data_IF_301971009132
#
_entry.id   IF_301971009132
#
_cell.length_a   1.000
_cell.length_b   1.000
_cell.length_c   1.000
_cell.angle_alpha   90.00
_cell.angle_beta   90.00
_cell.angle_gamma   90.00
#
_symmetry.space_group_name_H-M   'P 1'
#
loop_
_entity.id
_entity.type
_entity.pdbx_description
1 polymer ?
#
# COMPACT_ATOMS: atom_id res chain seq x y z
N UNK A 1 6.63 -63.84 63.72
CA UNK A 1 5.49 -62.64 64.63
C UNK A 1 6.00 -61.17 63.60
N UNK A 2 5.00 -60.43 63.49
CA UNK A 2 4.69 -59.23 62.93
C UNK A 2 5.74 -57.96 63.10
N UNK A 3 6.37 -56.90 62.38
CA UNK A 3 5.86 -56.36 61.56
C UNK A 3 6.98 -54.92 60.51
N UNK A 4 6.96 -54.58 59.58
CA UNK A 4 5.73 -54.19 58.33
C UNK A 4 6.64 -54.22 57.04
N UNK A 5 5.65 -54.05 56.43
CA UNK A 5 5.71 -54.17 54.94
C UNK A 5 6.27 -52.37 54.76
N UNK A 6 6.83 -52.10 53.55
CA UNK A 6 7.16 -52.22 52.34
C UNK A 6 7.68 -50.86 51.81
N UNK A 7 8.26 -50.59 50.46
CA UNK A 7 8.96 -51.12 49.24
C UNK A 7 10.26 -50.08 48.94
N UNK A 8 11.65 -50.06 48.07
CA UNK A 8 11.98 -51.11 46.91
C UNK A 8 10.78 -51.00 45.61
N UNK A 9 11.57 -50.63 44.96
CA UNK A 9 13.03 -50.80 44.03
C UNK A 9 12.53 -50.23 42.58
N UNK A 10 13.69 -50.17 41.28
CA UNK A 10 15.24 -49.91 42.15
C UNK A 10 15.47 -48.61 40.13
N UNK A 11 16.44 -47.38 40.08
CA UNK A 11 17.56 -47.22 39.47
C UNK A 11 17.24 -46.68 37.99
N UNK A 12 18.30 -45.94 37.46
CA UNK A 12 19.09 -45.17 36.66
C UNK A 12 18.91 -45.75 35.14
N UNK A 13 17.67 -44.77 34.14
CA UNK A 13 18.41 -42.99 33.71
C UNK A 13 19.36 -44.03 31.97
N UNK A 14 18.76 -43.50 31.33
CA UNK A 14 19.71 -42.69 29.81
C UNK A 14 19.49 -42.00 29.07
N UNK A 15 20.96 -41.21 28.44
CA UNK A 15 21.05 -40.68 27.28
C UNK A 15 19.89 -39.46 26.64
N UNK A 16 20.23 -38.30 26.86
CA UNK A 16 19.53 -37.58 25.67
C UNK A 16 19.95 -37.68 24.07
N UNK A 17 19.17 -37.89 23.35
CA UNK A 17 18.93 -37.88 21.77
C UNK A 17 18.84 -36.33 20.94
N UNK A 18 18.75 -36.05 20.13
CA UNK A 18 18.13 -35.14 18.93
C UNK A 18 17.39 -35.86 17.93
N UNK A 19 15.93 -34.93 18.57
CA UNK A 19 14.63 -35.65 17.51
C UNK A 19 14.58 -34.63 16.85
N UNK A 20 14.19 -34.34 15.75
CA UNK A 20 13.78 -34.03 14.41
C UNK A 20 12.11 -33.50 15.12
N UNK A 21 11.63 -32.39 15.06
CA UNK A 21 10.07 -32.19 15.12
C UNK A 21 9.21 -31.28 14.12
N UNK A 22 9.03 -32.48 13.76
CA UNK A 22 8.39 -31.50 11.81
C UNK A 22 7.34 -31.09 12.08
N UNK A 23 6.99 -30.32 11.61
CA UNK A 23 4.85 -29.71 11.95
C UNK A 23 3.98 -30.62 11.40
N UNK A 24 3.42 -31.14 13.14
CA UNK A 24 2.16 -31.72 13.23
C UNK A 24 1.21 -30.65 12.96
N UNK A 25 0.26 -30.40 12.08
CA UNK A 25 -0.93 -30.45 12.19
C UNK A 25 -1.68 -31.33 13.09
N UNK A 26 -2.63 -30.60 13.83
CA UNK A 26 -3.84 -31.56 14.72
C UNK A 26 -3.45 -30.91 15.90
N UNK A 27 -4.21 -29.92 16.28
CA UNK A 27 -4.54 -29.61 18.08
C UNK A 27 -5.93 -28.92 17.90
N UNK A 28 -6.90 -29.33 19.17
CA UNK A 28 -8.38 -29.28 18.58
C UNK A 28 -8.51 -28.03 18.50
N UNK A 29 -9.42 -27.30 17.83
CA UNK A 29 -10.47 -26.10 18.27
C UNK A 29 -11.47 -26.43 19.51
N UNK A 30 -11.20 -25.96 20.96
CA UNK A 30 -11.95 -26.39 21.76
C UNK A 30 -12.33 -24.79 21.87
N UNK A 31 -12.86 -23.66 21.30
CA UNK A 31 -13.12 -22.78 21.71
C UNK A 31 -14.12 -22.45 20.85
N UNK A 32 -15.61 -21.86 21.69
CA UNK A 32 -17.05 -21.58 20.38
C UNK A 32 -16.19 -20.28 19.63
N UNK A 33 -15.87 -21.07 18.73
CA UNK A 33 -15.58 -19.50 17.41
C UNK A 33 -17.48 -19.06 17.37
N UNK A 34 -17.26 -17.90 17.39
CA UNK A 34 -18.93 -17.50 17.14
C UNK A 34 -18.96 -17.62 15.19
N UNK A 35 -20.09 -17.62 14.62
CA UNK A 35 -20.31 -17.07 13.44
C UNK A 35 -19.45 -15.69 13.07
N UNK A 36 -18.56 -15.88 11.91
CA UNK A 36 -17.77 -14.61 11.60
C UNK A 36 -18.68 -13.53 11.38
N UNK A 37 -19.24 -12.67 12.14
CA UNK A 37 -19.99 -11.14 11.44
C UNK A 37 -20.14 -10.91 9.90
N UNK A 38 -20.31 -10.79 9.15
CA UNK A 38 -20.65 -10.57 7.95
C UNK A 38 -20.35 -9.03 8.00
N UNK A 39 -19.82 -7.91 6.74
CA UNK A 39 -19.93 -6.99 7.24
C UNK A 39 -21.78 -6.56 6.62
N UNK A 40 -22.69 -5.58 7.38
CA UNK A 40 -23.72 -5.24 7.40
C UNK A 40 -23.85 -4.05 7.19
N UNK A 41 -22.55 -2.74 7.25
CA UNK A 41 -22.77 -1.61 6.84
C UNK A 41 -21.61 -1.02 5.95
N UNK A 42 -21.75 -0.02 5.42
CA UNK A 42 -20.46 0.95 4.51
C UNK A 42 -19.38 0.64 5.49
N UNK A 43 -19.21 1.23 6.37
CA UNK A 43 -18.17 1.04 6.96
C UNK A 43 -17.27 -0.14 7.57
N UNK A 44 -18.25 -1.38 7.48
CA UNK A 44 -17.40 -2.63 8.18
C UNK A 44 -17.18 -3.20 6.59
N UNK A 45 -17.50 -2.66 5.10
CA UNK A 45 -17.45 -3.22 4.19
C UNK A 45 -15.88 -2.52 4.03
N UNK A 46 -16.13 -0.79 3.83
CA UNK A 46 -14.54 -0.50 4.28
C UNK A 46 -13.11 -0.96 4.75
N UNK A 47 -13.83 -1.36 5.86
CA UNK A 47 -12.68 -2.58 7.00
C UNK A 47 -12.20 -3.74 6.36
N UNK A 48 -13.00 -4.27 5.70
CA UNK A 48 -12.86 -5.59 5.40
C UNK A 48 -11.29 -6.25 4.66
N UNK A 49 -11.48 -7.25 5.64
CA UNK A 49 -9.91 -7.40 4.66
C UNK A 49 -10.11 -8.28 3.82
N UNK A 50 -9.04 -8.35 2.42
CA UNK A 50 -9.73 -8.89 1.22
C UNK A 50 -9.63 -10.59 1.41
N UNK A 51 -10.42 -11.23 0.86
CA UNK A 51 -10.27 -12.81 0.98
C UNK A 51 -8.88 -13.36 0.07
N UNK A 52 -8.46 -14.81 0.37
CA UNK A 52 -6.74 -15.25 -0.13
C UNK A 52 -7.24 -15.70 -1.38
N UNK A 53 -8.34 -15.37 -2.16
CA UNK A 53 -8.98 -15.68 -4.06
C UNK A 53 -9.50 -14.68 -4.33
N UNK A 54 -9.44 -13.12 -3.13
CA UNK A 54 -9.53 -12.15 -4.08
C UNK A 54 -9.08 -11.80 -5.31
N UNK A 55 -9.60 -10.64 -6.48
CA UNK A 55 -9.31 -10.57 -7.72
C UNK A 55 -9.56 -11.61 -8.42
N UNK A 56 -9.46 -12.97 -7.78
CA UNK A 56 -9.48 -13.94 -9.20
C UNK A 56 -10.74 -14.23 -10.17
N UNK A 57 -10.73 -14.71 -10.87
CA UNK A 57 -11.83 -15.00 -12.12
C UNK A 57 -12.13 -16.36 -12.28
N UNK A 58 -12.65 -16.99 -10.88
CA UNK A 58 -12.99 -18.50 -11.13
C UNK A 58 -14.18 -18.62 -11.67
N UNK A 59 -15.18 -17.79 -12.41
CA UNK A 59 -16.27 -17.71 -13.25
C UNK A 59 -16.05 -18.12 -14.58
N UNK A 60 -14.57 -17.67 -14.96
CA UNK A 60 -14.03 -17.93 -16.28
C UNK A 60 -13.63 -19.69 -16.28
N UNK A 61 -14.16 -20.29 -17.21
CA UNK A 61 -13.92 -21.44 -17.48
C UNK A 61 -12.25 -21.99 -18.00
N UNK A 62 -11.99 -21.05 -18.47
CA UNK A 62 -10.38 -21.19 -18.75
C UNK A 62 -9.03 -20.24 -17.78
N UNK A 63 -9.72 -19.88 -16.41
CA UNK A 63 -9.09 -19.08 -15.40
C UNK A 63 -7.42 -19.58 -15.31
N UNK A 64 -6.28 -19.14 -15.43
CA UNK A 64 -4.95 -20.24 -15.23
C UNK A 64 -4.93 -21.03 -14.20
N UNK A 65 -5.42 -20.54 -12.77
CA UNK A 65 -5.28 -20.56 -11.21
C UNK A 65 -6.46 -21.49 -11.23
N UNK A 66 -7.60 -21.61 -11.79
CA UNK A 66 -9.23 -22.69 -11.67
C UNK A 66 -8.96 -23.72 -10.67
N UNK A 67 -7.74 -24.63 -11.60
CA UNK A 67 -7.14 -25.47 -10.81
C UNK A 67 -6.81 -25.65 -9.09
N UNK A 68 -6.39 -24.19 -8.41
CA UNK A 68 -5.61 -24.36 -7.26
C UNK A 68 -7.08 -23.61 -6.70
N UNK A 69 -8.35 -22.78 -7.15
CA UNK A 69 -9.46 -22.56 -6.75
C UNK A 69 -10.23 -23.72 -6.11
N UNK A 70 -10.34 -24.84 -7.19
CA UNK A 70 -10.83 -25.89 -7.08
C UNK A 70 -10.37 -26.57 -5.43
N UNK A 71 -8.89 -26.74 -5.38
CA UNK A 71 -8.27 -27.44 -4.25
C UNK A 71 -8.34 -26.57 -2.57
N UNK A 72 -9.41 -25.31 -3.03
CA UNK A 72 -9.75 -24.73 -1.75
C UNK A 72 -11.26 -25.14 -1.59
N UNK A 73 -12.04 -25.28 -2.57
CA UNK A 73 -13.85 -25.66 -2.52
C UNK A 73 -13.71 -27.29 -2.18
N UNK A 74 -12.48 -27.89 -2.82
CA UNK A 74 -12.69 -29.35 -2.17
C UNK A 74 -12.26 -29.57 -0.71
N UNK A 75 -11.85 -28.66 -0.11
CA UNK A 75 -12.11 -28.61 1.49
C UNK A 75 -13.05 -28.31 2.28
N UNK A 76 -13.79 -27.27 1.48
CA UNK A 76 -15.51 -27.22 2.25
C UNK A 76 -16.25 -28.22 2.60
N UNK A 77 -16.97 -28.89 3.91
CA UNK A 77 -18.11 -29.72 4.04
C UNK A 77 -18.89 -30.10 3.13
N UNK A 78 -19.68 -30.95 2.62
CA UNK A 78 -20.51 -30.90 2.19
C UNK A 78 -21.94 -30.72 3.15
N UNK A 79 -22.71 -29.59 2.58
CA UNK A 79 -23.98 -29.08 3.13
C UNK A 79 -25.19 -29.84 2.26
N UNK A 80 -26.23 -30.34 3.13
CA UNK A 80 -26.98 -31.09 2.83
C UNK A 80 -28.31 -30.25 3.05
N UNK A 81 -29.63 -30.89 2.74
CA UNK A 81 -30.47 -30.54 2.51
C UNK A 81 -31.49 -31.30 3.91
N UNK A 82 -32.30 -29.94 5.07
CA UNK A 82 -32.48 -30.53 5.82
C UNK A 82 -31.46 -30.37 6.92
N UNK A 83 -30.31 -29.29 6.68
CA UNK A 83 -29.25 -28.93 7.79
C UNK A 83 -30.17 -27.75 8.32
N UNK A 84 -29.54 -27.55 9.47
CA UNK A 84 -29.70 -26.03 10.84
C UNK A 84 -29.52 -25.01 9.69
N UNK A 85 -30.32 -23.79 9.71
CA UNK A 85 -29.86 -23.09 8.89
C UNK A 85 -28.77 -22.10 9.58
N UNK A 86 -28.34 -21.72 10.94
CA UNK A 86 -26.91 -21.27 11.37
C UNK A 86 -25.86 -22.02 11.29
N UNK A 87 -25.88 -23.31 10.31
CA UNK A 87 -24.68 -24.05 9.34
C UNK A 87 -24.39 -23.43 8.29
N UNK A 88 -25.82 -23.05 7.77
CA UNK A 88 -25.58 -22.63 6.43
C UNK A 88 -25.26 -21.09 6.69
N UNK A 89 -25.72 -20.43 7.49
CA UNK A 89 -24.79 -19.11 7.41
C UNK A 89 -23.67 -19.03 7.76
N UNK A 90 -23.01 -20.28 8.87
CA UNK A 90 -21.35 -20.72 8.77
C UNK A 90 -20.91 -20.47 7.86
N UNK A 91 -21.42 -21.51 6.63
CA UNK A 91 -20.91 -22.04 5.37
C UNK A 91 -20.99 -20.68 4.68
N UNK A 92 -21.95 -19.87 4.51
CA UNK A 92 -21.79 -18.07 4.03
C UNK A 92 -20.68 -17.34 4.07
N UNK A 93 -20.62 -17.71 5.54
CA UNK A 93 -19.17 -16.77 6.05
C UNK A 93 -18.34 -16.93 5.38
N UNK A 94 -18.22 -18.33 5.58
CA UNK A 94 -16.65 -19.03 5.02
C UNK A 94 -16.43 -19.06 3.57
N UNK A 95 -17.76 -19.56 2.98
CA UNK A 95 -17.57 -19.46 1.35
C UNK A 95 -17.26 -17.39 0.71
N UNK A 96 -17.76 -16.43 1.95
CA UNK A 96 -17.89 -15.15 1.00
C UNK A 96 -16.46 -15.11 1.42
N UNK A 97 -15.61 -15.48 2.65
CA UNK A 97 -14.49 -14.52 3.06
C UNK A 97 -13.00 -14.90 2.67
N UNK A 98 -13.59 -16.20 1.19
CA UNK A 98 -12.10 -16.81 0.79
C UNK A 98 -12.42 -15.47 -0.70
N UNK A 99 -13.43 -15.10 -1.12
CA UNK A 99 -13.58 -14.63 -2.14
C UNK A 99 -13.80 -12.45 -2.18
N UNK A 100 -14.09 -12.15 -0.36
CA UNK A 100 -14.18 -10.53 -0.73
C UNK A 100 -13.34 -9.69 -0.98
N UNK A 101 -13.92 -8.90 -1.54
CA UNK A 101 -12.62 -7.89 -2.48
C UNK A 101 -12.30 -6.73 -1.63
N UNK A 102 -11.15 -5.84 -1.64
CA UNK A 102 -10.64 -4.53 -0.74
C UNK A 102 -11.61 -3.14 -1.86
N UNK A 103 -12.64 -3.33 -0.87
CA UNK A 103 -13.29 -2.21 -1.42
C UNK A 103 -12.53 -1.11 -0.78
N UNK A 104 -12.71 0.13 -1.61
CA UNK A 104 -11.52 1.31 -1.36
C UNK A 104 -12.30 2.29 -0.40
N UNK A 105 -11.47 2.71 0.39
CA UNK A 105 -12.36 4.03 0.96
C UNK A 105 -12.67 5.15 0.84
N UNK A 106 -13.04 6.09 1.06
CA UNK A 106 -12.94 7.40 0.23
C UNK A 106 -12.05 8.25 1.00
N UNK A 107 -10.92 7.58 2.05
CA UNK A 107 -9.85 8.54 2.30
C UNK A 107 -8.81 8.49 0.84
N UNK A 108 -9.02 7.26 0.13
CA UNK A 108 -8.15 7.39 -0.88
C UNK A 108 -8.51 7.86 -2.18
N UNK A 109 -9.90 8.61 -1.96
CA UNK A 109 -10.51 9.40 -2.87
C UNK A 109 -9.47 11.07 -2.79
N UNK A 110 -9.93 11.36 -1.22
CA UNK A 110 -9.66 12.50 -0.83
C UNK A 110 -8.13 12.57 -0.90
N UNK A 111 -7.00 11.38 -0.69
CA UNK A 111 -5.91 11.36 -1.37
C UNK A 111 -5.66 12.13 -2.42
N UNK A 112 -6.03 11.11 -3.45
CA UNK A 112 -6.28 11.35 -5.07
C UNK A 112 -6.53 12.83 -5.15
N UNK A 113 -7.62 13.54 -4.54
CA UNK A 113 -8.18 14.94 -4.72
C UNK A 113 -7.16 15.70 -4.09
N UNK A 114 -6.68 15.51 -2.91
CA UNK A 114 -5.12 16.74 -2.86
C UNK A 114 -4.15 16.62 -3.56
N UNK A 115 -3.72 15.47 -4.65
CA UNK A 115 -3.27 15.76 -6.20
C UNK A 115 -3.96 15.32 -7.36
N UNK A 116 -5.13 15.49 -7.35
CA UNK A 116 -5.86 16.38 -7.84
C UNK A 116 -5.83 18.43 -8.14
N UNK A 117 -6.11 18.48 -7.01
CA UNK A 117 -5.70 20.07 -6.66
C UNK A 117 -4.66 20.84 -6.20
N UNK A 118 -3.48 20.03 -6.36
CA UNK A 118 -1.90 20.58 -6.48
C UNK A 118 -1.98 22.40 -7.53
N UNK A 119 -1.85 23.49 -7.32
CA UNK A 119 -1.69 24.70 -8.07
C UNK A 119 -3.24 25.20 -7.16
N UNK A 120 -4.38 24.85 -7.03
CA UNK A 120 -5.54 25.66 -6.86
C UNK A 120 -5.41 26.18 -5.56
N UNK A 121 -5.32 27.54 -5.76
CA UNK A 121 -6.14 28.42 -4.24
C UNK A 121 -6.79 27.94 -3.30
N UNK A 122 -7.73 27.10 -3.51
CA UNK A 122 -8.64 26.68 -2.77
C UNK A 122 -7.90 25.48 -2.00
N UNK A 123 -6.50 25.25 -2.24
CA UNK A 123 -5.84 24.14 -0.93
C UNK A 123 -5.13 25.32 0.05
N UNK A 124 -5.65 25.35 1.12
CA UNK A 124 -5.50 26.37 1.87
C UNK A 124 -3.91 26.03 2.73
N UNK A 125 -3.14 25.15 2.04
CA UNK A 125 -1.70 24.52 2.21
C UNK A 125 -0.96 24.56 1.38
N UNK A 126 0.39 25.30 1.84
CA UNK A 126 1.29 26.24 0.83
C UNK A 126 2.44 25.19 0.53
N UNK A 127 2.09 24.07 0.67
CA UNK A 127 3.05 23.12 0.30
C UNK A 127 2.51 22.25 -1.15
N UNK A 128 1.04 22.37 -1.16
CA UNK A 128 0.28 21.99 -2.32
C UNK A 128 0.21 22.93 -3.50
N UNK A 129 0.54 24.23 -2.94
CA UNK A 129 0.33 25.74 -4.25
C UNK A 129 1.60 25.71 -5.08
N UNK A 130 1.34 25.79 -6.39
CA UNK A 130 2.30 25.99 -7.05
C UNK A 130 3.31 27.24 -7.04
N UNK A 131 4.28 27.58 -7.32
CA UNK A 131 5.28 28.35 -7.94
C UNK A 131 6.24 29.07 -8.90
N UNK A 132 6.95 29.90 -8.89
CA UNK A 132 7.58 30.17 -9.82
C UNK A 132 8.97 29.13 -10.62
N UNK A 133 8.94 28.42 -9.57
CA UNK A 133 10.42 27.10 -9.78
C UNK A 133 9.72 26.00 -9.28
N UNK A 134 9.81 24.94 -9.93
CA UNK A 134 9.87 23.53 -9.54
C UNK A 134 11.22 22.96 -9.30
N UNK A 135 11.45 22.22 -7.97
CA UNK A 135 12.18 21.81 -7.67
C UNK A 135 12.02 19.90 -7.23
N UNK A 136 12.37 19.01 -7.49
CA UNK A 136 12.45 17.87 -7.13
C UNK A 136 13.60 17.40 -6.82
N UNK A 137 13.74 16.50 -5.46
CA UNK A 137 15.00 16.04 -4.98
C UNK A 137 14.39 14.28 -4.71
N UNK A 138 15.32 13.63 -5.36
CA UNK A 138 15.21 12.12 -5.00
C UNK A 138 16.00 11.15 -4.04
N UNK A 139 16.13 11.06 -2.81
CA UNK A 139 16.78 10.48 -2.10
C UNK A 139 16.12 8.82 -1.96
N UNK A 140 17.64 8.09 -2.42
CA UNK A 140 17.73 6.75 -2.99
C UNK A 140 17.98 5.70 -1.74
N UNK A 141 17.62 4.79 -1.19
CA UNK A 141 18.11 3.59 -0.68
C UNK A 141 19.31 3.00 -1.28
N UNK A 142 20.59 2.83 -0.92
CA UNK A 142 21.54 1.81 -1.45
C UNK A 142 22.24 0.93 -0.50
N UNK A 143 21.10 0.62 0.53
CA UNK A 143 21.59 -0.46 1.78
C UNK A 143 21.79 -1.48 0.66
N UNK A 144 21.95 -2.53 1.53
CA UNK A 144 22.36 -4.31 0.98
C UNK A 144 21.37 -5.01 0.45
N UNK A 145 20.07 -4.71 0.85
CA UNK A 145 18.60 -5.03 0.31
C UNK A 145 18.28 -4.85 -0.79
N UNK A 146 18.59 -3.48 -1.64
CA UNK A 146 18.75 -3.16 -2.98
C UNK A 146 19.39 -4.28 -3.67
N UNK A 147 20.26 -5.08 -3.55
CA UNK A 147 20.80 -6.15 -4.29
C UNK A 147 20.03 -7.47 -4.62
N UNK A 148 18.59 -7.48 -3.55
CA UNK A 148 17.86 -8.71 -4.22
C UNK A 148 17.36 -8.34 -5.10
N UNK A 149 16.54 -9.56 -6.01
CA UNK A 149 16.29 -9.63 -7.48
C UNK A 149 14.21 -9.65 -7.51
N UNK A 150 14.20 -8.77 -8.36
CA UNK A 150 12.79 -9.05 -8.88
C UNK A 150 12.49 -9.16 -10.26
N UNK A 151 12.53 -10.98 -10.59
CA UNK A 151 12.34 -11.41 -11.65
C UNK A 151 13.61 -11.75 -12.16
N UNK A 152 14.19 -10.69 -13.01
CA UNK A 152 15.65 -10.70 -13.86
C UNK A 152 16.63 -9.90 -13.30
N UNK A 153 15.82 -8.61 -13.01
CA UNK A 153 16.85 -7.51 -12.23
C UNK A 153 16.98 -7.51 -10.87
N UNK A 154 17.53 -6.31 -10.04
CA UNK A 154 17.58 -6.37 -9.04
C UNK A 154 17.12 -4.99 -8.49
N UNK A 155 16.17 -5.01 -7.24
CA UNK A 155 15.88 -3.87 -7.07
C UNK A 155 16.90 -2.41 -7.48
N UNK A 156 17.95 -2.24 -7.37
CA UNK A 156 18.85 -1.35 -7.43
C UNK A 156 18.41 -0.99 -8.94
N UNK A 157 19.03 -1.81 -9.92
CA UNK A 157 18.64 -1.97 -10.98
C UNK A 157 17.54 -1.15 -11.64
N UNK A 158 16.14 -1.86 -10.81
CA UNK A 158 14.95 -1.16 -11.44
C UNK A 158 14.60 0.13 -11.03
N UNK A 159 15.11 0.92 -10.07
CA UNK A 159 15.33 1.65 -9.41
C UNK A 159 16.12 2.88 -10.08
N UNK A 160 17.17 2.66 -10.51
CA UNK A 160 18.15 3.25 -10.82
C UNK A 160 17.58 3.62 -12.69
N UNK A 161 16.98 2.69 -13.13
CA UNK A 161 15.79 2.65 -14.78
C UNK A 161 14.63 3.33 -14.55
N UNK A 162 13.66 3.14 -13.44
CA UNK A 162 12.66 4.55 -13.55
C UNK A 162 13.06 5.62 -13.11
N UNK A 163 13.87 5.81 -11.94
CA UNK A 163 14.71 7.52 -11.59
C UNK A 163 15.00 7.94 -13.13
N UNK A 164 15.26 7.25 -13.99
CA UNK A 164 15.71 7.53 -15.49
C UNK A 164 14.77 8.32 -16.07
N UNK A 165 13.60 7.39 -16.70
CA UNK A 165 12.39 7.92 -17.25
C UNK A 165 11.80 8.50 -16.64
N UNK A 166 11.77 8.57 -15.67
CA UNK A 166 10.69 10.18 -14.74
C UNK A 166 12.06 11.08 -14.70
N UNK A 167 12.94 11.29 -14.81
CA UNK A 167 14.24 12.36 -14.97
C UNK A 167 14.07 13.06 -16.58
N UNK A 168 13.68 12.24 -17.47
CA UNK A 168 13.64 12.80 -18.81
C UNK A 168 12.23 13.27 -18.70
N UNK A 169 11.17 12.52 -18.14
CA UNK A 169 9.66 13.17 -18.13
C UNK A 169 9.88 14.66 -17.53
N UNK A 170 10.35 15.29 -17.08
CA UNK A 170 10.70 16.16 -16.59
C UNK A 170 10.22 17.74 -17.13
N UNK A 171 9.35 18.75 -17.37
CA UNK A 171 9.93 20.01 -17.67
C UNK A 171 10.53 20.37 -17.28
N UNK A 172 11.34 21.48 -18.94
CA UNK A 172 12.79 22.07 -19.45
C UNK A 172 12.73 22.68 -17.92
N UNK A 173 12.11 23.33 -17.72
CA UNK A 173 12.44 24.23 -16.43
C UNK A 173 12.63 24.01 -15.28
N UNK A 174 12.20 22.74 -14.85
CA UNK A 174 12.08 22.01 -13.58
C UNK A 174 13.66 21.38 -13.57
N UNK A 175 13.81 21.68 -11.76
CA UNK A 175 15.59 21.24 -11.49
C UNK A 175 15.39 19.77 -10.65
N UNK A 176 16.13 18.55 -10.96
CA UNK A 176 16.28 17.46 -10.29
C UNK A 176 17.24 17.61 -9.50
N UNK A 177 17.35 16.79 -8.34
CA UNK A 177 18.38 16.38 -7.81
C UNK A 177 18.23 14.67 -7.23
N UNK A 178 19.36 14.23 -7.39
CA UNK A 178 19.88 13.05 -6.84
C UNK A 178 20.53 13.21 -5.47
N UNK A 179 20.22 12.17 -4.15
CA UNK A 179 20.69 11.86 -3.10
C UNK A 179 20.59 10.49 -3.01
N UNK A 180 22.04 9.82 -2.51
CA UNK A 180 22.35 8.54 -1.95
C UNK A 180 22.64 8.29 -1.09
N UNK A 181 22.04 7.50 0.01
CA UNK A 181 22.26 6.59 1.05
C UNK A 181 22.40 5.36 1.24
N UNK A 182 23.59 4.80 2.33
CA UNK A 182 23.73 3.70 2.38
C UNK A 182 24.53 2.77 1.26
N UNK A 183 25.30 3.56 0.74
CA UNK A 183 26.26 2.63 -0.42
C UNK A 183 27.77 2.78 0.22
N UNK A 184 27.63 3.06 0.88
CA UNK A 184 29.10 3.36 1.83
C UNK A 184 29.27 2.15 2.41
N UNK A 185 30.72 1.28 2.83
CA UNK A 185 31.19 0.83 4.02
C UNK A 185 30.18 -0.86 3.78
N UNK A 186 29.75 -1.40 4.51
CA UNK A 186 28.93 -2.63 4.01
C UNK A 186 27.66 -2.62 5.90
N UNK A 187 26.69 -3.64 4.84
CA UNK A 187 25.36 -4.06 5.99
C UNK A 187 26.26 -5.26 7.67
N UNK A 188 27.73 -4.57 7.56
CA UNK A 188 27.93 -5.07 9.09
C UNK A 188 28.31 -4.26 10.16
N UNK A 189 28.24 -4.60 11.26
CA UNK A 189 28.52 -3.96 12.89
C UNK A 189 29.91 -2.89 12.38
N UNK A 190 30.72 -3.22 12.11
CA UNK A 190 32.31 -2.58 11.92
C UNK A 190 32.17 -1.53 10.85
N UNK A 191 31.18 -1.56 10.08
CA UNK A 191 30.93 -0.35 8.66
C UNK A 191 29.45 0.49 9.78
N UNK A 192 28.74 -0.34 10.72
CA UNK A 192 27.33 0.50 10.39
C UNK A 192 27.96 2.47 10.87
N UNK A 193 28.80 2.89 11.53
CA UNK A 193 29.04 3.89 11.60
C UNK A 193 29.39 4.77 9.98
N UNK A 194 30.10 4.15 9.31
CA UNK A 194 30.46 4.65 8.21
C UNK A 194 29.14 4.95 6.91
N UNK A 195 28.11 4.12 7.20
CA UNK A 195 27.37 3.93 6.10
C UNK A 195 25.80 5.15 6.79
N UNK A 196 26.03 5.08 8.18
CA UNK A 196 24.83 5.91 8.87
C UNK A 196 25.11 7.05 8.92
N UNK A 197 26.46 7.67 8.67
CA UNK A 197 27.10 9.37 8.56
C UNK A 197 27.11 9.05 7.01
N UNK A 198 26.65 8.54 6.28
CA UNK A 198 26.18 8.53 4.53
C UNK A 198 25.66 9.04 4.23
N UNK A 199 25.45 10.11 3.03
CA UNK A 199 24.62 10.62 2.32
C UNK A 199 25.09 11.36 1.42
N UNK A 200 25.09 10.80 -0.04
CA UNK A 200 25.80 11.55 -0.74
C UNK A 200 25.06 12.27 -2.01
N UNK A 201 24.93 13.81 -2.42
CA UNK A 201 24.35 14.34 -3.40
C UNK A 201 25.45 14.08 -5.17
N UNK A 202 24.87 12.50 -5.31
CA UNK A 202 25.46 12.30 -6.38
C UNK A 202 24.78 13.04 -7.43
N UNK A 203 24.20 13.97 -7.81
CA UNK A 203 23.52 14.58 -8.55
C UNK A 203 22.56 15.89 -8.30
N UNK A 204 23.75 16.93 -8.18
CA UNK A 204 23.43 18.40 -7.82
C UNK A 204 21.94 18.98 -8.49
N UNK A 205 21.00 20.11 -7.94
CA UNK A 205 19.85 19.95 -7.72
C UNK A 205 19.86 21.46 -9.12
N UNK A 206 19.46 20.78 -10.63
CA UNK A 206 19.84 21.24 -12.07
C UNK A 206 18.45 21.23 -12.79
N UNK A 207 18.45 21.26 -13.95
CA UNK A 207 17.84 20.96 -14.84
C UNK A 207 18.20 19.74 -15.44
N UNK A 208 17.42 18.74 -16.66
CA UNK A 208 17.99 17.54 -16.27
C UNK A 208 18.69 17.25 -17.55
N UNK A 209 19.59 16.84 -17.19
CA UNK A 209 21.22 16.21 -18.25
C UNK A 209 21.41 14.60 -17.99
N UNK A 210 20.65 14.02 -19.04
CA UNK A 210 20.75 12.69 -19.43
C UNK A 210 22.28 12.16 -19.18
N UNK A 211 23.16 12.64 -20.01
CA UNK A 211 25.23 12.17 -19.46
C UNK A 211 25.50 12.52 -17.92
N UNK A 212 24.60 13.52 -17.63
CA UNK A 212 25.25 13.65 -15.70
C UNK A 212 24.49 13.19 -14.65
N UNK A 213 23.74 12.70 -15.38
CA UNK A 213 22.44 11.66 -14.59
C UNK A 213 22.86 10.30 -14.71
N UNK A 214 23.53 9.77 -16.34
CA UNK A 214 23.73 8.60 -15.96
C UNK A 214 24.86 8.44 -15.66
N UNK A 215 25.84 9.18 -15.33
CA UNK A 215 27.09 9.05 -14.76
C UNK A 215 27.37 9.28 -13.95
N UNK A 216 26.00 9.82 -12.71
CA UNK A 216 25.82 9.60 -11.39
C UNK A 216 25.10 8.39 -10.69
N UNK A 217 24.13 7.77 -11.62
CA UNK A 217 23.66 6.39 -11.37
C UNK A 217 25.11 5.40 -11.41
N UNK A 218 26.15 5.64 -11.92
CA UNK A 218 27.09 4.43 -12.13
C UNK A 218 28.04 4.45 -11.02
N UNK A 219 27.83 5.63 -10.13
CA UNK A 219 29.08 6.04 -8.85
C UNK A 219 28.96 4.79 -7.83
N UNK A 220 27.65 4.75 -7.70
CA UNK A 220 27.41 3.51 -5.91
C UNK A 220 26.70 2.56 -6.55
N UNK A 221 26.82 1.19 -5.98
CA UNK A 221 26.16 -0.06 -5.81
C UNK A 221 25.62 -0.04 -4.02
N UNK A 222 24.55 -1.19 -4.12
CA UNK A 222 23.86 -1.31 -2.89
C UNK A 222 24.90 -2.03 -1.96
N UNK A 223 24.52 -2.06 -0.78
CA UNK A 223 25.72 -2.37 -0.28
C UNK A 223 25.86 -1.93 1.75
N UNK A 224 24.92 -0.78 2.03
CA UNK A 224 25.46 -0.76 3.70
C UNK A 224 24.15 -1.25 4.37
N UNK A 225 23.91 -0.04 5.07
CA UNK A 225 23.05 0.31 6.61
C UNK A 225 21.95 1.62 6.16
N UNK A 226 20.43 1.36 5.88
CA UNK A 226 19.56 2.31 5.49
C UNK A 226 19.58 3.28 6.81
N UNK A 227 19.80 4.35 6.32
CA UNK A 227 20.18 5.78 6.98
C UNK A 227 18.78 6.88 6.75
N UNK A 228 17.69 6.76 6.69
CA UNK A 228 16.68 7.21 6.39
C UNK A 228 16.33 9.01 6.85
N UNK A 229 16.41 8.52 8.28
CA UNK A 229 16.85 10.20 9.27
C UNK A 229 17.62 10.72 8.81
N UNK A 230 18.97 10.50 8.59
CA UNK A 230 19.76 11.18 8.54
C UNK A 230 19.73 11.95 6.83
N UNK A 231 19.69 11.26 5.99
CA UNK A 231 19.30 11.63 4.22
C UNK A 231 17.91 12.56 4.16
N UNK A 232 17.10 12.62 5.16
CA UNK A 232 16.28 13.62 5.47
C UNK A 232 16.85 15.11 5.53
N UNK A 233 17.76 14.81 6.49
CA UNK A 233 18.45 16.05 6.89
C UNK A 233 19.56 16.57 6.37
N UNK A 234 19.80 15.62 5.43
CA UNK A 234 21.07 16.38 4.66
C UNK A 234 19.83 16.82 3.15
N UNK A 235 18.56 16.38 2.60
CA UNK A 235 18.21 17.02 1.71
C UNK A 235 17.73 18.26 2.29
N UNK A 236 17.46 18.63 3.49
CA UNK A 236 16.37 19.55 4.23
C UNK A 236 17.86 21.07 3.68
N UNK A 237 19.02 20.29 3.43
CA UNK A 237 20.60 21.53 3.75
C UNK A 237 20.74 21.57 2.26
N UNK A 238 20.58 20.44 1.69
CA UNK A 238 20.95 20.38 -0.20
C UNK A 238 19.97 21.76 -0.56
N UNK A 239 18.30 21.70 0.00
CA UNK A 239 17.39 22.41 -0.08
C UNK A 239 17.04 24.09 0.08
N UNK A 240 18.00 24.23 0.97
CA UNK A 240 18.27 25.18 1.73
C UNK A 240 18.10 26.63 1.61
N UNK A 241 18.36 26.69 0.04
CA UNK A 241 18.13 28.10 -0.31
C UNK A 241 17.44 28.34 -1.23
N UNK A 242 16.11 27.22 -1.53
CA UNK A 242 14.61 26.97 -2.54
C UNK A 242 13.64 27.72 -1.38
N UNK A 243 13.37 28.70 -0.56
CA UNK A 243 12.26 28.80 0.46
C UNK A 243 10.50 28.61 -0.43
N UNK A 244 9.90 28.12 0.26
CA UNK A 244 8.56 27.83 -0.56
C UNK A 244 7.92 29.17 -0.27
N UNK A 245 8.16 30.06 -0.57
CA UNK A 245 7.51 31.66 -1.20
C UNK A 245 8.49 31.55 -2.03
N UNK A 246 8.80 30.87 -3.30
CA UNK A 246 9.13 31.00 -4.48
C UNK A 246 9.88 29.30 -5.46
N UNK A 247 9.23 28.62 -4.43
CA UNK A 247 9.79 27.13 -4.77
C UNK A 247 8.47 26.14 -4.44
N UNK A 248 8.07 25.64 -5.71
CA UNK A 248 7.37 23.88 -5.09
C UNK A 248 8.42 22.88 -5.09
N UNK A 249 8.57 22.64 -4.11
CA UNK A 249 9.76 21.59 -3.49
C UNK A 249 8.78 20.47 -3.39
N UNK A 250 9.35 18.93 -4.07
CA UNK A 250 9.34 17.63 -3.68
C UNK A 250 10.05 16.98 -3.64
N UNK A 251 9.86 16.04 -2.60
CA UNK A 251 11.72 15.39 -2.03
C UNK A 251 10.51 13.78 -2.02
N UNK A 252 11.35 12.82 -3.28
CA UNK A 252 10.64 11.54 -3.10
C UNK A 252 12.16 10.45 -2.76
N UNK A 253 11.30 10.12 -1.41
CA UNK A 253 12.49 8.98 -0.33
C UNK A 253 12.05 7.42 -1.29
N UNK A 254 13.18 7.24 -1.99
CA UNK A 254 12.63 5.71 -2.37
C UNK A 254 13.41 4.43 -1.10
N UNK A 255 12.89 3.50 -0.89
CA UNK A 255 13.73 2.59 0.24
C UNK A 255 12.81 1.32 -0.06
N UNK A 256 13.76 0.09 0.55
CA UNK A 256 13.09 -1.19 0.34
C UNK A 256 13.23 -1.52 1.70
N UNK A 257 13.46 -0.76 2.77
CA UNK A 257 13.16 -1.39 4.38
C UNK A 257 13.33 -0.16 5.13
N UNK A 258 13.75 -0.85 6.43
CA UNK A 258 13.45 0.55 7.65
C UNK A 258 14.58 1.41 7.72
N UNK A 259 14.53 2.45 8.62
CA UNK A 259 15.88 2.76 9.32
C UNK A 259 16.50 1.47 10.29
N UNK A 260 18.03 1.35 10.12
CA UNK A 260 19.03 1.17 10.36
C UNK A 260 19.78 1.86 11.54
N UNK A 261 19.68 3.11 11.58
CA UNK A 261 21.31 3.84 11.88
C UNK A 261 20.47 4.51 12.75
N UNK A 262 19.42 3.78 14.03
CA UNK A 262 19.15 4.39 15.19
C UNK A 262 19.31 5.80 15.41
N UNK A 263 18.66 6.34 14.01
CA UNK A 263 17.80 7.85 14.27
C UNK A 263 16.23 7.66 14.20
N UNK A 264 15.27 8.45 13.85
CA UNK A 264 14.29 9.00 13.89
C UNK A 264 13.50 9.26 12.74
N UNK A 265 13.76 8.88 11.79
CA UNK A 265 13.44 9.77 10.33
C UNK A 265 11.24 10.29 10.27
N UNK A 266 11.00 9.83 11.32
CA UNK A 266 9.33 10.06 11.68
C UNK A 266 9.25 11.66 12.04
N UNK A 267 10.31 11.85 12.90
CA UNK A 267 10.53 13.36 13.73
C UNK A 267 11.28 13.90 12.95
N UNK A 268 12.22 13.51 11.98
CA UNK A 268 12.95 14.05 10.98
C UNK A 268 11.83 14.85 9.66
N UNK A 269 11.06 13.69 9.75
CA UNK A 269 10.02 13.90 8.15
C UNK A 269 9.07 14.89 8.71
N UNK A 270 8.90 15.11 10.22
CA UNK A 270 7.75 16.50 10.79
C UNK A 270 8.52 17.92 10.94
N UNK A 271 10.00 17.83 11.32
CA UNK A 271 10.81 19.06 11.58
C UNK A 271 10.67 19.49 9.44
N UNK A 272 11.55 18.82 8.78
CA UNK A 272 11.44 18.84 7.27
C UNK A 272 10.34 19.41 6.72
N UNK A 273 8.96 19.09 7.83
CA UNK A 273 7.59 19.24 6.56
C UNK A 273 7.35 21.12 7.18
N UNK A 274 7.55 21.47 8.56
CA UNK A 274 7.48 22.38 9.24
C UNK A 274 8.37 23.66 8.88
N UNK A 275 9.64 23.20 8.14
CA UNK A 275 10.61 24.22 7.27
C UNK A 275 10.78 25.07 6.47
N UNK A 276 11.38 26.15 6.77
CA UNK A 276 11.23 27.45 5.63
C UNK A 276 10.96 26.65 3.58
N UNK A 277 11.51 25.55 3.32
CA UNK A 277 11.86 24.51 2.14
C UNK A 277 10.40 23.46 2.05
N UNK A 278 9.87 23.38 2.85
CA UNK A 278 8.35 23.26 3.60
C UNK A 278 8.24 22.34 2.62
N UNK A 279 9.05 20.99 2.21
CA UNK A 279 8.66 20.58 0.95
C UNK A 279 7.25 19.05 0.69
N UNK A 280 6.95 19.14 -0.37
CA UNK A 280 5.99 17.82 -0.02
C UNK A 280 7.22 16.22 -0.30
N UNK A 281 7.06 15.73 1.07
CA UNK A 281 7.64 14.25 1.27
C UNK A 281 6.71 13.53 0.42
N UNK A 282 7.22 12.80 -1.18
CA UNK A 282 6.78 11.30 -1.04
C UNK A 282 7.51 10.37 -0.48
N UNK A 283 6.54 8.88 -0.34
CA UNK A 283 7.46 8.14 -0.01
C UNK A 283 7.28 6.67 -0.69
N UNK A 284 8.11 6.30 -0.79
CA UNK A 284 8.05 5.18 -2.00
C UNK A 284 8.66 3.60 -1.99
N UNK A 285 8.41 2.82 -0.96
CA UNK A 285 8.38 1.80 -0.20
C UNK A 285 8.68 0.48 -1.63
N UNK A 286 9.70 0.12 -1.76
CA UNK A 286 9.87 -0.75 -2.68
C UNK A 286 10.30 -2.02 -2.12
N UNK A 287 9.13 -2.89 -2.47
CA UNK A 287 8.68 -4.70 -2.28
C UNK A 287 9.48 -4.86 -0.54
N UNK A 288 8.62 -3.58 0.07
CA UNK A 288 8.57 -3.56 2.10
C UNK A 288 7.64 -4.82 2.64
N UNK A 289 8.88 -5.32 3.58
CA UNK A 289 7.60 -5.87 4.43
C UNK A 289 6.83 -5.29 5.28
N UNK A 290 5.78 -5.90 6.05
CA UNK A 290 5.08 -4.86 6.74
C UNK A 290 5.33 -3.92 7.75
N UNK A 291 6.66 -4.21 8.54
CA UNK A 291 7.12 -3.61 9.41
C UNK A 291 7.72 -1.88 8.82
N UNK A 292 8.44 -2.20 7.46
CA UNK A 292 9.01 -0.99 6.75
C UNK A 292 7.79 -0.63 6.45
N UNK A 293 6.90 -1.21 5.70
CA UNK A 293 5.80 -0.27 5.19
C UNK A 293 4.59 0.26 5.71
N UNK A 294 4.76 0.05 7.40
CA UNK A 294 4.60 0.81 8.80
C UNK A 294 5.43 2.09 8.94
N UNK A 295 7.14 1.50 9.45
CA UNK A 295 7.43 3.36 9.16
C UNK A 295 7.44 4.17 8.05
N UNK A 296 7.36 3.78 6.70
CA UNK A 296 7.56 4.14 5.81
C UNK A 296 5.69 5.23 5.48
N UNK A 297 4.98 4.61 5.84
CA UNK A 297 3.47 5.25 5.91
C UNK A 297 3.85 6.38 7.41
N UNK A 298 4.05 5.94 8.48
CA UNK A 298 4.40 6.77 9.80
C UNK A 298 5.71 7.96 9.19
N UNK A 299 5.99 8.08 8.23
CA UNK A 299 6.93 9.06 7.72
C UNK A 299 6.34 9.69 6.80
N UNK A 300 5.48 9.72 5.93
CA UNK A 300 5.03 10.19 4.68
C UNK A 300 3.98 11.13 5.85
N UNK A 301 2.95 10.34 6.81
CA UNK A 301 1.69 10.52 7.27
C UNK A 301 2.38 12.15 7.83
N UNK A 302 3.61 11.82 8.77
CA UNK A 302 4.43 13.01 9.88
C UNK A 302 4.94 14.14 8.84
N UNK A 303 4.85 13.68 7.51
CA UNK A 303 5.24 15.20 6.67
C UNK A 303 3.88 15.37 5.79
N UNK A 304 2.98 15.07 5.84
CA UNK A 304 1.46 15.08 5.23
C UNK A 304 1.52 14.84 3.97
N UNK A 305 2.74 14.53 3.67
CA UNK A 305 3.17 13.75 2.23
C UNK A 305 2.23 12.27 1.90
N UNK A 306 2.79 11.95 0.33
CA UNK A 306 2.00 10.61 0.61
C UNK A 306 2.74 9.30 0.30
N UNK A 307 2.14 8.26 0.65
CA UNK A 307 2.88 6.85 0.60
C UNK A 307 2.27 6.34 -0.59
N UNK A 308 3.57 5.37 -1.43
CA UNK A 308 3.11 4.16 -2.19
C UNK A 308 4.07 3.01 -1.90
N UNK A 309 3.30 1.37 -1.90
CA UNK A 309 4.20 0.83 -2.09
C UNK A 309 3.87 -0.28 -3.47
N UNK A 310 5.19 -0.35 -3.59
CA UNK A 310 5.19 -0.96 -5.24
C UNK A 310 6.05 -2.30 -5.12
N UNK A 311 5.53 -3.03 -5.71
CA UNK A 311 6.18 -4.55 -5.84
C UNK A 311 6.54 -5.05 -7.65
N UNK A 312 6.68 -4.52 -7.92
CA UNK A 312 6.91 -4.59 -9.27
C UNK A 312 7.57 -3.18 -10.14
N UNK A 313 8.53 -3.01 -11.07
CA UNK A 313 8.68 -1.81 -11.93
C UNK A 313 7.82 -1.42 -12.42
N UNK A 314 6.55 -2.00 -13.10
CA UNK A 314 5.43 -1.40 -13.92
C UNK A 314 4.43 -0.35 -12.72
N UNK A 315 4.51 -0.85 -11.53
CA UNK A 315 3.64 -0.36 -9.94
C UNK A 315 4.94 1.35 -9.83
N UNK A 316 6.05 0.57 -10.06
CA UNK A 316 7.23 1.80 -9.59
C UNK A 316 7.18 2.67 -10.42
N UNK A 317 6.87 2.48 -11.81
CA UNK A 317 6.56 3.00 -12.96
C UNK A 317 5.43 4.61 -12.61
N UNK A 318 4.12 3.63 -12.66
CA UNK A 318 3.05 4.32 -12.04
C UNK A 318 2.79 5.55 -10.97
N UNK A 319 4.06 5.39 -9.98
CA UNK A 319 4.29 6.27 -8.95
C UNK A 319 5.24 7.37 -9.76
N UNK A 320 5.88 7.05 -10.31
CA UNK A 320 6.89 7.90 -11.14
C UNK A 320 5.58 9.15 -12.07
N UNK A 321 5.52 8.40 -12.70
CA UNK A 321 3.96 9.06 -13.40
C UNK A 321 3.29 10.30 -12.83
N UNK A 322 2.86 9.33 -11.67
CA UNK A 322 1.94 10.96 -10.79
C UNK A 322 2.80 11.95 -10.17
N UNK A 323 4.32 11.49 -9.98
CA UNK A 323 5.28 12.76 -9.75
C UNK A 323 5.26 13.87 -11.13
N UNK A 324 5.50 13.18 -12.33
CA UNK A 324 5.27 13.55 -13.94
C UNK A 324 3.76 14.42 -14.35
N UNK A 325 3.07 13.93 -13.58
CA UNK A 325 1.53 14.55 -13.56
C UNK A 325 1.81 15.83 -12.67
N UNK A 326 2.26 15.60 -11.66
CA UNK A 326 2.74 17.12 -10.90
C UNK A 326 3.19 18.43 -11.07
N UNK A 327 4.07 17.70 -12.10
CA UNK A 327 5.33 18.54 -12.66
C UNK A 327 4.91 18.91 -14.20
N UNK A 328 3.64 17.91 -15.09
CA UNK A 328 2.89 18.69 -15.99
C UNK A 328 1.99 19.45 -15.16
N UNK A 329 1.00 19.44 -14.26
CA UNK A 329 0.18 20.28 -13.91
C UNK A 329 0.85 21.80 -13.34
N UNK A 330 2.27 21.31 -12.98
CA UNK A 330 3.05 22.92 -12.63
C UNK A 330 3.12 23.47 -13.88
N UNK A 331 3.55 22.84 -14.86
CA UNK A 331 3.97 23.58 -16.34
C UNK A 331 2.67 24.04 -16.96
N UNK A 332 1.61 23.49 -16.86
CA UNK A 332 0.31 23.79 -16.82
C UNK A 332 -0.37 24.84 -16.30
N UNK A 333 -0.29 24.89 -14.84
CA UNK A 333 -0.48 25.80 -14.19
C UNK A 333 0.18 27.17 -14.29
N UNK A 334 1.68 27.51 -14.74
CA UNK A 334 2.46 28.62 -15.55
C UNK A 334 2.36 29.05 -16.75
N UNK A 335 1.30 28.61 -17.74
CA UNK A 335 0.74 28.92 -18.43
C UNK A 335 -0.82 29.32 -18.85
N UNK A 336 -1.43 28.89 -17.58
CA UNK A 336 -2.97 29.07 -17.93
C UNK A 336 -3.21 29.38 -16.31
N UNK A 337 -2.53 30.63 -16.03
CA UNK A 337 -2.80 31.45 -15.03
C UNK A 337 -4.07 32.26 -15.05
N UNK A 338 -4.92 32.01 -15.42
CA UNK A 338 -6.01 32.97 -15.69
C UNK A 338 -7.76 32.03 -15.46
N UNK A 339 -7.50 31.03 -14.83
CA UNK A 339 -9.00 29.89 -15.02
C UNK A 339 -8.90 28.44 -14.55
N UNK A 340 -9.09 28.90 -12.82
CA UNK A 340 -8.06 27.45 -12.13
C UNK A 340 -9.31 26.65 -11.95
N UNK A 341 -10.92 27.20 -11.61
CA UNK A 341 -11.89 26.48 -10.43
C UNK A 341 -12.38 25.39 -12.03
N UNK A 342 -12.70 25.29 -13.12
CA UNK A 342 -13.15 24.77 -14.24
C UNK A 342 -12.57 23.55 -14.17
N UNK A 343 -11.12 23.64 -14.39
CA UNK A 343 -10.58 22.29 -14.39
C UNK A 343 -10.26 21.54 -13.47
N UNK A 344 -10.03 22.28 -11.70
CA UNK A 344 -10.49 20.95 -10.82
C UNK A 344 -11.56 20.59 -10.29
N UNK A 345 -12.54 21.11 -11.03
CA UNK A 345 -14.18 20.58 -11.19
C UNK A 345 -14.33 19.15 -12.12
N UNK A 346 -13.55 19.24 -13.30
CA UNK A 346 -13.54 18.60 -13.92
C UNK A 346 -12.66 17.04 -13.54
N UNK A 347 -11.82 17.37 -13.11
CA UNK A 347 -10.77 16.72 -12.44
C UNK A 347 -11.20 16.03 -10.91
N UNK A 348 -11.85 16.78 -10.11
CA UNK A 348 -12.61 15.71 -8.98
C UNK A 348 -13.33 14.75 -9.71
N UNK A 349 -14.51 14.98 -10.84
CA UNK A 349 -15.76 14.29 -11.13
C UNK A 349 -14.72 12.92 -11.79
N UNK A 350 -13.57 13.09 -12.48
CA UNK A 350 -12.95 11.48 -13.04
C UNK A 350 -12.51 10.57 -12.28
N UNK A 351 -12.24 10.92 -10.73
CA UNK A 351 -11.75 10.41 -9.49
C UNK A 351 -13.09 9.88 -8.96
N UNK A 352 -14.30 10.46 -9.39
CA UNK A 352 -14.94 9.39 -8.57
C UNK A 352 -15.78 8.67 -10.09
N UNK A 353 -15.71 8.67 -11.07
CA UNK A 353 -16.03 7.62 -12.46
C UNK A 353 -15.09 7.01 -11.55
N UNK A 354 -14.09 6.99 -11.41
CA UNK A 354 -12.60 5.90 -11.23
C UNK A 354 -13.61 4.81 -10.29
N UNK A 355 -13.47 5.48 -9.09
CA UNK A 355 -14.26 5.17 -7.80
C UNK A 355 -15.25 4.55 -7.49
N UNK A 356 -16.57 4.63 -9.04
CA UNK A 356 -17.55 4.02 -8.91
C UNK A 356 -17.26 2.99 -9.95
N UNK A 357 -16.22 2.92 -10.63
CA UNK A 357 -15.91 1.34 -11.44
C UNK A 357 -15.00 0.68 -10.73
N UNK A 358 -14.62 0.95 -9.79
CA UNK A 358 -13.47 -0.18 -9.31
C UNK A 358 -14.56 -0.81 -8.07
N UNK A 359 -15.54 -0.30 -7.47
CA UNK A 359 -16.68 -0.79 -6.26
C UNK A 359 -17.39 -1.86 -7.14
N UNK A 360 -17.85 -1.13 -8.48
CA UNK A 360 -18.74 -1.94 -9.54
C UNK A 360 -17.35 -3.40 -10.12
N UNK A 361 -16.52 -3.13 -10.43
CA UNK A 361 -16.19 -4.31 -11.03
C UNK A 361 -15.79 -4.96 -9.80
N UNK A 362 -15.23 -4.84 -8.48
CA UNK A 362 -15.11 -5.72 -7.34
C UNK A 362 -16.62 -6.36 -7.22
N UNK A 363 -17.87 -5.62 -6.76
CA UNK A 363 -19.15 -6.18 -6.77
C UNK A 363 -19.64 -7.35 -7.11
N UNK A 364 -19.26 -7.01 -9.16
CA UNK A 364 -19.41 -7.71 -9.77
C UNK A 364 -18.67 -9.07 -10.08
N UNK A 365 -17.62 -9.18 -9.74
CA UNK A 365 -16.48 -9.95 -9.74
C UNK A 365 -16.35 -11.05 -8.33
N UNK A 366 -16.75 -10.55 -6.72
CA UNK A 366 -16.88 -11.40 -6.07
C UNK A 366 -18.46 -12.31 -6.16
N UNK A 367 -19.29 -11.67 -6.38
CA UNK A 367 -20.57 -12.04 -7.03
C UNK A 367 -20.53 -13.44 -7.97
N UNK A 368 -19.59 -12.83 -9.10
CA UNK A 368 -19.93 -13.96 -9.85
C UNK A 368 -18.76 -15.18 -9.49
N UNK A 369 -17.46 -14.59 -8.61
CA UNK A 369 -16.96 -15.86 -8.30
C UNK A 369 -17.56 -16.85 -7.08
N UNK A 370 -18.31 -16.26 -6.25
CA UNK A 370 -19.44 -17.03 -5.47
C UNK A 370 -20.31 -17.75 -5.85
N UNK A 371 -21.20 -17.53 -6.48
CA UNK A 371 -21.63 -18.11 -7.95
C UNK A 371 -21.30 -19.21 -8.41
N UNK A 372 -20.21 -19.16 -9.06
CA UNK A 372 -19.17 -20.29 -10.01
C UNK A 372 -18.84 -21.05 -8.59
N UNK A 373 -18.59 -20.48 -7.80
CA UNK A 373 -17.86 -21.40 -6.26
C UNK A 373 -19.47 -22.42 -5.91
N UNK A 374 -20.47 -21.65 -5.55
CA UNK A 374 -21.73 -22.55 -5.48
C UNK A 374 -21.79 -23.30 -6.60
N UNK A 375 -22.34 -23.01 -7.96
CA UNK A 375 -22.45 -23.98 -8.97
C UNK A 375 -21.49 -25.43 -9.23
N UNK A 376 -20.01 -25.07 -8.88
CA UNK A 376 -18.98 -26.34 -8.78
C UNK A 376 -19.65 -27.48 -7.50
N UNK A 377 -19.21 -26.28 -6.10
CA UNK A 377 -20.03 -27.39 -5.08
C UNK A 377 -20.83 -28.24 -5.22
N UNK A 378 -22.07 -27.63 -6.11
CA UNK A 378 -23.55 -28.37 -6.32
C UNK A 378 -23.34 -29.53 -7.53
N UNK A 379 -22.55 -29.15 -8.66
CA UNK A 379 -21.96 -30.05 -9.91
C UNK A 379 -21.20 -31.29 -9.17
N UNK A 380 -20.64 -31.04 -7.74
CA UNK A 380 -19.93 -31.95 -6.77
C UNK A 380 -20.61 -32.72 -6.03
N UNK A 381 -21.72 -32.84 -6.12
CA UNK A 381 -22.91 -33.47 -4.97
C UNK A 381 -22.14 -32.81 -3.73
N UNK A 382 -21.77 -31.94 -3.38
CA UNK A 382 -21.26 -31.15 -1.90
C UNK A 382 -22.32 -30.42 -1.62
N UNK A 383 -23.09 -29.72 -2.25
CA UNK A 383 -24.10 -28.83 -1.86
C UNK A 383 -25.57 -29.26 -2.52
N UNK A 384 -26.91 -29.18 -1.39
CA UNK A 384 -27.98 -29.67 -1.43
C UNK A 384 -28.82 -28.72 -2.28
N UNK A 385 -30.19 -28.62 -2.43
CA UNK A 385 -30.70 -27.59 -3.28
C UNK A 385 -31.32 -26.59 -2.37
N UNK A 386 -31.78 -26.69 -1.27
CA UNK A 386 -32.16 -26.07 0.08
C UNK A 386 -31.24 -25.30 0.40
N UNK A 387 -29.58 -25.60 0.68
CA UNK A 387 -29.00 -24.66 0.88
C UNK A 387 -28.06 -24.14 -0.92
N UNK A 388 -28.36 -24.86 -1.35
CA UNK A 388 -27.59 -23.76 -2.62
C UNK A 388 -28.84 -22.96 -2.97
N UNK A 389 -30.26 -22.80 -2.66
CA UNK A 389 -30.93 -22.36 -3.12
C UNK A 389 -30.48 -20.63 -2.26
N UNK A 390 -30.47 -21.26 -0.64
CA UNK A 390 -30.14 -19.70 0.44
C UNK A 390 -28.87 -19.28 0.06
N UNK A 391 -27.78 -20.15 -0.57
CA UNK A 391 -26.51 -19.30 -0.69
C UNK A 391 -26.50 -18.73 -1.73
N UNK A 392 -27.37 -18.84 -2.93
CA UNK A 392 -27.76 -17.76 -3.93
C UNK A 392 -28.54 -16.68 -3.74
N UNK A 393 -29.66 -16.49 -2.70
CA UNK A 393 -30.19 -15.63 -1.83
C UNK A 393 -29.06 -14.68 -0.97
N UNK A 394 -28.60 -15.06 -0.45
CA UNK A 394 -27.51 -14.70 0.38
C UNK A 394 -26.23 -13.78 -0.12
N UNK A 395 -25.95 -14.37 -1.88
CA UNK A 395 -25.33 -13.63 -2.85
C UNK A 395 -25.67 -12.41 -3.73
N UNK A 396 -27.22 -12.46 -3.35
CA UNK A 396 -28.13 -11.10 -3.86
C UNK A 396 -28.15 -9.90 -2.88
N UNK A 397 -28.32 -10.47 -1.87
CA UNK A 397 -28.17 -9.62 -0.55
C UNK A 397 -27.27 -8.95 -0.54
N UNK A 398 -25.75 -9.45 -0.57
CA UNK A 398 -24.34 -8.72 -0.36
C UNK A 398 -24.04 -8.41 -1.90
N UNK A 399 -24.65 -9.00 -2.80
CA UNK A 399 -24.51 -7.53 -3.98
C UNK A 399 -25.16 -6.29 -3.97
N UNK A 400 -26.57 -6.77 -3.65
CA UNK A 400 -27.50 -5.26 -3.32
C UNK A 400 -26.62 -4.51 -2.29
N UNK A 401 -26.08 -4.71 -1.16
CA UNK A 401 -25.50 -4.08 0.08
C UNK A 401 -23.97 -3.49 -0.44
N UNK A 402 -23.63 -3.71 -1.03
CA UNK A 402 -22.06 -3.33 -1.53
C UNK A 402 -22.45 -1.80 -3.04
N UNK A 403 -24.04 -2.40 -3.31
CA UNK A 403 -24.34 -1.78 -4.42
C UNK A 403 -24.90 -0.26 -3.85
N UNK A 404 -25.57 -0.05 -2.83
CA UNK A 404 -26.09 0.54 -2.10
C UNK A 404 -25.09 1.07 -0.99
N UNK A 405 -23.77 0.60 -0.83
CA UNK A 405 -22.92 1.04 0.05
C UNK A 405 -22.28 1.88 -1.28
N UNK A 406 -21.59 1.20 -2.36
CA UNK A 406 -21.32 2.68 -3.37
C UNK A 406 -21.64 4.14 -3.76
N UNK A 407 -23.55 3.57 -4.17
CA UNK A 407 -24.26 4.70 -3.87
C UNK A 407 -24.11 5.76 -2.99
N UNK A 408 -24.14 5.00 -1.73
CA UNK A 408 -24.16 5.86 -0.42
C UNK A 408 -22.81 7.18 -0.89
N UNK A 409 -21.80 6.39 -0.85
CA UNK A 409 -20.19 7.02 -1.17
C UNK A 409 -20.17 7.62 -2.34
N UNK A 410 -20.87 7.29 -3.04
CA UNK A 410 -20.37 8.30 -4.40
C UNK A 410 -21.58 9.24 -4.69
N UNK A 411 -22.76 9.84 -3.79
CA UNK A 411 -23.75 10.64 -3.42
C UNK A 411 -22.84 11.76 -2.47
N UNK A 412 -22.12 11.31 -1.39
CA UNK A 412 -21.75 11.84 -0.53
C UNK A 412 -20.10 12.60 -0.90
N UNK A 413 -19.56 12.07 -1.98
CA UNK A 413 -18.44 12.23 -2.50
C UNK A 413 -18.69 13.41 -3.64
N UNK A 414 -19.91 13.69 -4.72
CA UNK A 414 -20.04 14.31 -5.02
C UNK A 414 -20.63 15.48 -4.54
N UNK A 415 -21.46 15.17 -3.27
CA UNK A 415 -21.61 16.89 -2.88
C UNK A 415 -20.57 17.11 -2.02
N UNK A 416 -19.74 17.09 -1.62
CA UNK A 416 -18.21 17.83 -1.63
C UNK A 416 -17.24 17.85 -2.25
N UNK A 417 -17.39 18.07 -3.75
CA UNK A 417 -17.00 18.29 -4.84
C UNK A 417 -16.59 19.72 -5.05
N UNK A 418 -18.24 20.44 -4.11
CA UNK A 418 -17.86 21.86 -4.44
C UNK A 418 -17.21 22.46 -3.63
N UNK A 419 -16.39 21.96 -2.16
CA UNK A 419 -15.92 22.43 -1.03
C UNK A 419 -14.66 22.39 -0.89
N UNK A 420 -13.72 23.35 -0.26
CA UNK A 420 -12.41 23.65 -0.10
C UNK A 420 -11.86 22.21 0.25
N UNK A 421 -10.43 22.01 -0.10
CA UNK A 421 -9.96 20.89 0.26
C UNK A 421 -10.12 21.03 1.85
N UNK A 422 -9.96 22.13 3.01
CA UNK A 422 -9.73 21.61 3.92
C UNK A 422 -10.69 21.24 4.49
N UNK A 423 -12.11 21.42 4.50
CA UNK A 423 -13.04 21.00 4.45
C UNK A 423 -13.84 19.42 4.34
N UNK A 424 -13.30 19.38 3.08
CA UNK A 424 -13.76 17.56 2.57
C UNK A 424 -12.81 16.76 3.42
N UNK A 425 -11.93 17.55 3.45
CA UNK A 425 -10.80 16.25 4.36
C UNK A 425 -10.91 16.34 6.22
N UNK A 426 -11.78 17.58 6.71
CA UNK A 426 -12.30 17.37 8.10
C UNK A 426 -13.52 16.63 8.36
N UNK A 427 -14.69 16.64 7.37
CA UNK A 427 -15.62 16.01 6.99
C UNK A 427 -15.46 14.07 7.20
N UNK A 428 -14.39 13.67 5.99
CA UNK A 428 -14.34 12.48 5.84
C UNK A 428 -13.42 11.74 7.23
N UNK A 429 -12.42 12.90 7.70
CA UNK A 429 -11.72 11.98 9.10
C UNK A 429 -12.45 12.12 10.10
N UNK A 430 -13.93 12.97 10.82
CA UNK A 430 -14.93 13.03 11.37
C UNK A 430 -15.78 11.93 10.89
N UNK A 431 -16.43 11.43 9.81
CA UNK A 431 -17.20 10.57 9.38
C UNK A 431 -16.49 9.05 9.47
N UNK A 432 -15.44 8.91 9.16
CA UNK A 432 -14.57 7.77 8.73
C UNK A 432 -13.12 7.29 9.38
N UNK A 433 -12.60 8.17 10.11
CA UNK A 433 -11.59 7.70 11.06
C UNK A 433 -11.87 7.27 12.22
N UNK A 434 -13.16 6.42 12.75
CA UNK A 434 -13.87 5.94 13.87
C UNK A 434 -13.60 4.61 13.84
N UNK A 435 -12.24 3.99 14.11
CA UNK A 435 -12.26 2.58 13.61
C UNK A 435 -10.94 2.29 14.34
#
# INVERSE_FOLDING_TARGET
MACRSRWRHIVSGLVLTLSLVGCSFGSAVTGTAGVPRMPETTQELIGSQPGPLAGTQFYLANYPHRAQIVKVLDRLPPLIDGMDQSLIDVYWGQLLTLFTEDYLSPQMVVDRWRMASFGSPDVGDARFLFRENFNVQIILDASGSMKEKIGDKTKMELAKEAIKEFAESLPEEAKISLRVYGHKGSGSDAHKQLSCSSSDLVYQLQSYDAKKLDDALKQFEPNGWTSIAHSLQMAQQDMAQFSADKNTNVIYLVSDGIETCDGDPVAVARELSQSEIMPLLNVIGFDVNAEGQKQLKEIAAASEGLYANVTNREQFKQELERAKEIAQKWEQWKRDALSEVDAVLIDRKKWIDAYDRDWYEKNWRESLNVGAAIDYLTATGKLGNQPREYLLQKRLEREALVTQSKEELIDYLVGLTTQTYSEMRSEIEEKYSGG
#
